data_IF_415223463219
#
_entry.id   IF_415223463219
#
_cell.length_a   1.000
_cell.length_b   1.000
_cell.length_c   1.000
_cell.angle_alpha   90.00
_cell.angle_beta   90.00
_cell.angle_gamma   90.00
#
_symmetry.space_group_name_H-M   'P 1'
#
loop_
_entity.id
_entity.type
_entity.pdbx_description
1 polymer ?
#
# COMPACT_ATOMS: atom_id res chain seq x y z
N UNK A 1 41.06 26.71 -7.59
CA UNK A 1 40.46 24.92 -7.74
C UNK A 1 39.71 24.18 -7.34
N UNK A 2 39.47 24.89 -6.01
CA UNK A 2 38.57 24.21 -5.26
C UNK A 2 37.09 24.40 -5.29
N UNK A 3 36.54 24.94 -5.96
CA UNK A 3 34.93 25.49 -6.76
C UNK A 3 34.43 24.30 -7.44
N UNK A 4 35.74 24.40 -8.56
CA UNK A 4 34.81 22.92 -9.66
C UNK A 4 35.07 21.32 -8.57
N UNK A 5 36.01 21.07 -7.32
CA UNK A 5 36.03 19.94 -6.86
C UNK A 5 34.53 19.67 -5.84
N UNK A 6 34.02 21.34 -5.44
CA UNK A 6 32.58 21.16 -4.67
C UNK A 6 31.71 20.75 -5.74
N UNK A 7 31.24 21.50 -6.64
CA UNK A 7 30.32 21.22 -7.82
C UNK A 7 30.37 19.67 -8.11
N UNK A 8 31.50 19.08 -8.38
CA UNK A 8 31.22 17.87 -8.91
C UNK A 8 31.09 16.94 -7.89
N UNK A 9 31.30 17.04 -6.53
CA UNK A 9 30.57 16.37 -5.98
C UNK A 9 29.43 16.71 -5.34
N UNK A 10 28.44 17.49 -5.42
CA UNK A 10 27.29 17.90 -5.74
C UNK A 10 26.39 17.27 -6.28
N UNK A 11 26.98 17.11 -7.94
CA UNK A 11 26.19 16.57 -9.05
C UNK A 11 26.46 15.40 -9.00
N UNK A 12 27.60 14.28 -8.34
CA UNK A 12 27.19 13.31 -8.08
C UNK A 12 26.52 12.65 -6.79
N UNK A 13 26.23 13.09 -5.73
CA UNK A 13 25.49 13.09 -4.67
C UNK A 13 23.45 13.08 -5.33
N UNK A 14 23.46 14.06 -6.02
CA UNK A 14 22.80 14.17 -6.45
C UNK A 14 22.23 13.59 -8.10
N UNK A 15 22.65 12.85 -8.27
CA UNK A 15 22.68 11.72 -9.25
C UNK A 15 22.21 10.27 -8.42
N UNK A 16 23.57 10.35 -7.83
CA UNK A 16 22.90 8.49 -6.91
C UNK A 16 21.73 8.82 -5.94
N UNK A 17 21.24 10.02 -5.46
CA UNK A 17 19.83 10.09 -4.65
C UNK A 17 19.03 9.65 -5.98
N UNK A 18 19.12 10.45 -7.42
CA UNK A 18 18.20 10.07 -8.17
C UNK A 18 17.88 8.61 -8.51
N UNK A 19 19.30 8.42 -8.81
CA UNK A 19 18.98 5.77 -9.00
C UNK A 19 18.13 5.46 -7.69
N UNK A 20 18.49 5.86 -6.66
CA UNK A 20 17.83 4.86 -5.39
C UNK A 20 15.98 5.30 -5.43
N UNK A 21 15.78 6.66 -5.22
CA UNK A 21 14.39 6.74 -5.82
C UNK A 21 13.45 6.00 -7.15
N UNK A 22 14.76 5.91 -8.00
CA UNK A 22 14.04 4.94 -9.00
C UNK A 22 13.96 3.40 -9.08
N UNK A 23 14.89 2.93 -8.35
CA UNK A 23 14.64 1.63 -8.02
C UNK A 23 13.51 1.04 -6.75
N UNK A 24 13.71 1.94 -5.90
CA UNK A 24 12.28 1.82 -5.06
C UNK A 24 10.68 1.96 -5.83
N UNK A 25 10.64 2.68 -6.92
CA UNK A 25 9.71 2.69 -7.88
C UNK A 25 9.80 1.08 -8.66
N UNK A 26 10.64 0.97 -9.09
CA UNK A 26 10.95 -0.43 -9.61
C UNK A 26 10.37 -1.47 -8.70
N UNK A 27 10.66 -2.11 -7.42
CA UNK A 27 10.34 -2.57 -6.62
C UNK A 27 8.64 -2.12 -6.09
N UNK A 28 8.32 -1.18 -6.12
CA UNK A 28 7.03 -0.79 -5.72
C UNK A 28 6.08 -1.27 -6.94
N UNK A 29 6.67 -1.15 -8.32
CA UNK A 29 5.58 -2.10 -9.19
C UNK A 29 6.07 -3.04 -9.17
N UNK A 30 6.91 -4.04 -9.15
CA UNK A 30 6.74 -5.50 -9.01
C UNK A 30 6.00 -5.50 -8.00
N UNK A 31 6.15 -5.35 -6.89
CA UNK A 31 5.59 -5.64 -5.65
C UNK A 31 3.78 -5.76 -5.83
N UNK A 32 3.34 -4.35 -6.44
CA UNK A 32 1.89 -4.45 -6.95
C UNK A 32 1.77 -5.53 -7.47
N UNK A 33 2.36 -5.53 -9.02
CA UNK A 33 1.86 -7.14 -9.99
C UNK A 33 1.88 -8.49 -9.22
N UNK A 34 3.15 -8.84 -8.10
CA UNK A 34 2.97 -9.59 -7.66
C UNK A 34 1.45 -9.99 -6.83
N UNK A 35 0.90 -9.46 -6.11
CA UNK A 35 -0.12 -8.79 -5.40
C UNK A 35 -1.22 -8.88 -6.09
N UNK A 36 -1.29 -8.03 -7.28
CA UNK A 36 -2.46 -8.15 -8.61
C UNK A 36 -2.41 -9.79 -9.05
N UNK A 37 -1.40 -10.68 -9.53
CA UNK A 37 -1.87 -11.86 -9.84
C UNK A 37 -2.23 -12.69 -8.90
N UNK A 38 -2.28 -12.52 -8.01
CA UNK A 38 -3.39 -13.14 -6.76
C UNK A 38 -4.28 -12.54 -6.13
N UNK A 39 -4.65 -11.41 -7.09
CA UNK A 39 -6.15 -10.58 -6.35
C UNK A 39 -7.59 -11.47 -6.49
N UNK A 40 -7.19 -12.32 -7.48
CA UNK A 40 -8.36 -12.99 -7.80
C UNK A 40 -8.72 -14.82 -7.34
N UNK A 41 -8.08 -15.14 -6.47
CA UNK A 41 -7.49 -16.64 -5.75
C UNK A 41 -8.83 -16.20 -4.54
N UNK A 42 -9.52 -17.49 -4.38
CA UNK A 42 -9.73 -17.93 -3.21
C UNK A 42 -9.76 -17.26 -1.79
N UNK A 43 -10.48 -16.83 -1.11
CA UNK A 43 -10.80 -16.14 0.24
C UNK A 43 -10.22 -17.44 0.93
N UNK A 44 -9.59 -17.27 2.13
CA UNK A 44 -9.07 -18.19 2.94
C UNK A 44 -9.12 -17.50 4.64
N UNK A 45 -9.39 -18.38 5.70
CA UNK A 45 -9.29 -18.01 6.91
C UNK A 45 -10.25 -16.73 7.17
N UNK A 46 -9.36 -15.48 7.70
CA UNK A 46 -9.51 -14.12 8.33
C UNK A 46 -10.05 -13.82 7.10
N UNK A 47 -9.90 -13.80 5.69
CA UNK A 47 -10.16 -12.60 4.78
C UNK A 47 -12.07 -13.18 4.58
N UNK A 48 -12.36 -14.23 4.56
CA UNK A 48 -13.44 -14.51 4.63
C UNK A 48 -15.26 -14.52 5.69
N UNK A 49 -14.11 -14.44 6.91
CA UNK A 49 -14.54 -13.52 8.03
C UNK A 49 -15.16 -12.17 7.58
N UNK A 50 -13.97 -11.33 7.08
CA UNK A 50 -13.76 -10.10 6.99
C UNK A 50 -15.19 -9.82 5.47
N UNK A 51 -14.92 -10.70 4.55
CA UNK A 51 -16.20 -10.54 3.69
C UNK A 51 -17.29 -10.76 3.75
N UNK A 52 -17.77 -11.95 5.19
CA UNK A 52 -19.20 -11.87 5.61
C UNK A 52 -19.33 -10.91 6.37
N UNK A 53 -18.82 -10.37 7.06
CA UNK A 53 -18.97 -9.29 7.50
C UNK A 53 -19.30 -8.03 7.40
N UNK A 54 -18.62 -7.52 6.02
CA UNK A 54 -18.71 -6.66 5.48
C UNK A 54 -19.86 -6.60 4.32
N UNK A 55 -20.08 -7.85 4.19
CA UNK A 55 -21.74 -8.13 3.42
C UNK A 55 -23.26 -7.97 4.11
N UNK A 56 -22.72 -8.44 5.42
CA UNK A 56 -23.47 -8.90 6.24
C UNK A 56 -24.07 -7.46 7.25
N UNK A 57 -23.06 -6.39 6.65
CA UNK A 57 -22.90 -5.01 7.81
C UNK A 57 -24.25 -3.90 7.25
N UNK A 58 -24.84 -3.47 8.66
CA UNK A 58 -25.64 -2.90 8.47
C UNK A 58 -25.36 -1.37 7.76
N UNK A 59 -26.34 -0.74 7.39
CA UNK A 59 -26.05 0.27 6.84
C UNK A 59 -24.70 1.46 7.55
N UNK A 60 -25.28 1.65 8.57
CA UNK A 60 -23.98 2.50 9.16
C UNK A 60 -22.76 1.52 9.31
N UNK A 61 -22.66 0.80 8.50
CA UNK A 61 -21.09 -0.07 8.88
C UNK A 61 -20.74 -1.08 9.35
N UNK A 62 -21.37 -1.30 10.50
CA UNK A 62 -21.22 -2.24 11.65
C UNK A 62 -22.17 -4.18 11.50
N UNK A 63 -21.50 -4.94 11.90
CA UNK A 63 -21.76 -6.43 11.58
C UNK A 63 -21.97 -7.02 12.77
N UNK A 64 -23.24 -7.39 13.31
CA UNK A 64 -23.79 -7.70 14.56
C UNK A 64 -22.77 -8.96 14.48
N UNK A 65 -22.66 -9.98 13.54
CA UNK A 65 -22.13 -11.28 13.86
C UNK A 65 -20.86 -11.44 13.80
N UNK A 66 -20.04 -10.99 13.53
CA UNK A 66 -18.30 -11.02 13.23
C UNK A 66 -17.81 -9.17 13.61
N UNK A 67 -17.28 -9.58 14.67
CA UNK A 67 -16.22 -8.17 15.23
C UNK A 67 -14.98 -8.01 14.29
N UNK A 68 -14.91 -6.64 13.51
CA UNK A 68 -14.00 -6.48 12.85
C UNK A 68 -13.93 -4.95 12.89
N UNK A 69 -12.67 -4.30 12.41
CA UNK A 69 -12.08 -3.29 12.92
C UNK A 69 -13.15 -2.30 12.24
N UNK A 70 -13.61 -0.69 12.57
CA UNK A 70 -14.60 0.18 12.30
C UNK A 70 -14.27 0.43 11.02
N UNK A 71 -13.05 0.91 11.05
CA UNK A 71 -12.34 1.83 9.71
C UNK A 71 -12.31 0.40 8.21
N UNK A 72 -12.01 -0.49 8.70
CA UNK A 72 -12.07 -1.38 8.07
C UNK A 72 -13.33 -2.33 7.07
N UNK A 73 -14.31 -1.83 8.26
CA UNK A 73 -16.02 -2.63 7.53
C UNK A 73 -16.24 -0.35 6.83
N UNK A 74 -15.93 0.57 7.39
CA UNK A 74 -16.41 1.66 7.01
C UNK A 74 -15.45 1.94 4.83
N UNK A 75 -14.57 1.34 5.05
CA UNK A 75 -13.64 0.58 3.70
C UNK A 75 -14.89 0.47 2.91
N UNK A 76 -14.47 -0.75 3.51
CA UNK A 76 -15.71 -2.15 2.60
C UNK A 76 -17.07 -1.93 2.13
N UNK A 77 -17.81 -1.73 3.41
CA UNK A 77 -19.20 -1.34 3.40
C UNK A 77 -20.03 -0.85 1.84
N UNK A 78 -18.99 0.88 1.30
CA UNK A 78 -19.75 1.48 0.48
C UNK A 78 -19.29 0.76 -0.96
N UNK A 79 -18.18 0.40 -1.05
CA UNK A 79 -17.79 -0.83 -2.23
C UNK A 79 -19.21 -2.13 -2.54
N UNK A 80 -19.06 -2.42 -1.35
CA UNK A 80 -19.97 -3.75 -1.38
C UNK A 80 -21.29 -3.83 -1.93
N UNK A 81 -21.39 -2.59 -0.66
CA UNK A 81 -23.12 -1.66 -1.35
C UNK A 81 -23.70 -1.16 -2.42
N UNK A 82 -22.55 -0.84 -3.48
CA UNK A 82 -22.46 -0.22 -5.06
C UNK A 82 -22.09 -1.43 -5.61
N UNK A 83 -21.25 -2.60 -5.38
CA UNK A 83 -20.74 -3.58 -6.57
C UNK A 83 -21.18 -4.83 -6.25
N UNK A 84 -21.86 -5.00 -4.88
CA UNK A 84 -21.82 -6.72 -4.46
C UNK A 84 -20.51 -7.00 -3.73
N UNK A 85 -20.75 -8.40 -3.28
CA UNK A 85 -19.83 -9.20 -2.78
C UNK A 85 -18.41 -9.39 -3.95
N UNK A 86 -17.18 -9.22 -4.81
CA UNK A 86 -16.62 -9.18 -4.60
C UNK A 86 -15.03 -8.93 -4.07
N UNK A 87 -14.24 -10.71 -4.80
CA UNK A 87 -12.92 -11.26 -4.35
C UNK A 87 -12.04 -9.98 -4.44
N UNK A 88 -12.04 -9.31 -5.91
CA UNK A 88 -11.16 -8.19 -6.79
C UNK A 88 -11.54 -6.70 -5.43
N UNK A 89 -12.59 -7.01 -5.17
CA UNK A 89 -13.17 -5.27 -4.30
C UNK A 89 -12.51 -5.63 -3.22
N UNK A 90 -12.65 -6.74 -2.33
CA UNK A 90 -12.01 -7.04 -0.95
C UNK A 90 -10.39 -6.93 -1.04
N UNK A 91 -10.20 -7.38 -1.87
CA UNK A 91 -8.39 -7.24 -2.08
C UNK A 91 -8.03 -5.75 -2.32
N UNK A 92 -8.42 -5.24 -3.22
CA UNK A 92 -8.24 -3.78 -3.70
C UNK A 92 -7.60 -3.12 -2.63
N UNK A 93 -8.54 -2.85 -1.51
CA UNK A 93 -8.36 -2.70 -0.16
C UNK A 93 -7.06 -2.67 0.61
N UNK A 94 -6.76 -3.77 1.15
CA UNK A 94 -5.70 -4.14 1.44
C UNK A 94 -4.54 -3.97 0.25
N UNK A 95 -4.78 -4.04 -0.80
CA UNK A 95 -3.52 -3.83 -1.87
C UNK A 95 -3.17 -2.11 -1.65
N UNK A 96 -4.45 -1.31 -1.84
CA UNK A 96 -4.15 0.27 -1.86
C UNK A 96 -3.31 0.62 -0.42
N UNK A 97 -4.01 0.20 0.59
CA UNK A 97 -3.38 0.79 1.73
C UNK A 97 -1.94 -0.07 2.31
N UNK A 98 -1.97 -1.17 1.75
CA UNK A 98 -0.50 -1.56 2.13
C UNK A 98 0.38 -0.85 0.96
N UNK A 99 0.16 -1.00 -0.19
CA UNK A 99 1.10 0.25 -1.00
C UNK A 99 1.21 1.83 -0.15
N UNK A 100 0.31 2.56 0.19
CA UNK A 100 0.22 3.07 0.60
C UNK A 100 1.30 3.57 2.11
N UNK A 101 1.08 2.69 2.37
CA UNK A 101 1.83 2.49 3.77
C UNK A 101 3.15 2.15 3.42
N UNK A 102 3.68 1.23 2.39
CA UNK A 102 5.26 1.76 1.55
C UNK A 102 6.11 2.62 1.21
N UNK A 103 5.02 3.34 0.58
CA UNK A 103 5.17 4.70 0.45
C UNK A 103 5.84 5.47 1.14
N UNK A 104 4.59 5.87 2.48
CA UNK A 104 5.17 6.67 3.49
C UNK A 104 6.07 6.13 4.52
N UNK A 105 6.35 4.82 4.56
CA UNK A 105 7.24 4.39 4.98
C UNK A 105 8.62 4.63 4.42
N UNK A 106 8.65 5.07 3.13
CA UNK A 106 10.07 5.08 2.40
C UNK A 106 10.39 7.10 2.41
N UNK A 107 9.11 7.34 2.46
CA UNK A 107 9.64 8.89 2.40
C UNK A 107 9.47 9.03 4.18
N UNK A 108 9.19 8.59 5.17
CA UNK A 108 9.68 8.56 6.37
C UNK A 108 10.80 8.82 6.81
N UNK A 109 11.48 7.25 6.34
CA UNK A 109 12.87 6.80 6.34
C UNK A 109 13.60 7.74 5.61
N UNK A 110 13.54 8.01 4.52
CA UNK A 110 14.55 9.00 3.61
C UNK A 110 14.61 10.51 4.59
N UNK A 111 13.47 11.20 5.07
CA UNK A 111 13.19 12.53 5.70
C UNK A 111 14.46 12.22 7.14
N UNK A 112 13.89 11.39 7.99
CA UNK A 112 14.58 10.98 9.19
C UNK A 112 15.96 10.50 9.00
N UNK A 113 16.04 9.50 8.20
CA UNK A 113 17.81 8.97 8.23
C UNK A 113 18.68 9.19 6.85
N UNK A 114 18.49 8.83 5.59
CA UNK A 114 18.73 8.83 4.75
C UNK A 114 18.20 8.07 3.37
N UNK A 115 18.23 8.36 2.71
CA UNK A 115 18.00 7.96 1.52
C UNK A 115 18.46 5.91 0.87
N UNK A 116 19.46 5.62 1.10
CA UNK A 116 19.96 4.51 1.48
C UNK A 116 19.80 3.80 2.43
N UNK A 117 18.80 3.82 3.46
CA UNK A 117 18.41 3.54 4.64
C UNK A 117 16.68 2.84 4.53
N UNK A 118 16.18 3.79 3.14
CA UNK A 118 14.90 4.27 3.35
C UNK A 118 14.60 2.54 2.00
N UNK A 119 15.72 2.65 1.12
CA UNK A 119 16.12 1.59 0.10
C UNK A 119 16.20 0.04 0.97
#
# INVERSE_FOLDING_TARGET
>A
MDHQATEFKQKRKKKKTKTLTKIFWIILVISILIKLSAINTALYDDESNYAFAAANAYSIGFSPSHYSGLLAQWAFAPLIQLFGVHIFLLRLIPLIFSTLTIILTFYLAKKLYSEKTAL
#
